data_IF_297010563475
#
_entry.id   IF_297010563475
#
_cell.length_a   1.000
_cell.length_b   1.000
_cell.length_c   1.000
_cell.angle_alpha   90.00
_cell.angle_beta   90.00
_cell.angle_gamma   90.00
#
_symmetry.space_group_name_H-M   'P 1'
#
loop_
_entity.id
_entity.type
_entity.pdbx_description
1 polymer ?
#
# COMPACT_ATOMS: atom_id res chain seq x y z
N UNK A 1 38.90 12.80 -0.50
CA UNK A 1 37.31 12.51 -0.77
C UNK A 1 36.86 12.10 -1.99
N UNK A 2 37.42 10.69 -2.13
CA UNK A 2 37.43 9.76 -3.42
C UNK A 2 36.48 8.48 -3.48
N UNK A 3 35.59 8.60 -4.14
CA UNK A 3 34.47 7.17 -4.67
C UNK A 3 33.52 7.19 -3.49
N UNK A 4 32.28 8.25 -3.77
CA UNK A 4 30.77 7.60 -3.18
C UNK A 4 30.51 7.12 -3.60
N UNK A 5 30.79 6.42 -5.14
CA UNK A 5 29.58 5.82 -5.91
C UNK A 5 30.11 4.35 -6.32
N UNK A 6 29.44 3.24 -6.77
CA UNK A 6 30.39 2.14 -7.33
C UNK A 6 31.01 3.11 -9.13
N UNK A 7 30.92 1.87 -9.98
CA UNK A 7 31.75 1.87 -10.78
C UNK A 7 30.45 2.14 -12.34
N UNK A 8 29.74 1.68 -11.63
CA UNK A 8 28.46 1.71 -12.61
C UNK A 8 27.83 2.85 -12.32
N UNK A 9 27.08 3.03 -10.86
CA UNK A 9 26.36 4.33 -10.76
C UNK A 9 27.46 5.39 -11.21
N UNK A 10 28.54 5.50 -11.38
CA UNK A 10 29.79 6.98 -11.82
C UNK A 10 29.54 7.13 -13.09
N UNK A 11 29.38 5.73 -14.11
CA UNK A 11 29.68 5.27 -15.71
C UNK A 11 28.01 5.87 -16.00
N UNK A 12 26.51 5.64 -15.13
CA UNK A 12 25.47 6.18 -15.02
C UNK A 12 25.48 7.78 -14.93
N UNK A 13 25.80 7.99 -14.27
CA UNK A 13 26.22 9.73 -13.86
C UNK A 13 26.90 10.55 -15.00
N UNK A 14 27.48 10.25 -15.69
CA UNK A 14 28.61 10.56 -16.66
C UNK A 14 27.50 10.79 -17.80
N UNK A 15 26.75 9.77 -18.00
CA UNK A 15 25.81 9.15 -18.94
C UNK A 15 24.29 10.41 -19.15
N UNK A 16 23.69 10.59 -17.76
CA UNK A 16 23.13 11.73 -17.75
C UNK A 16 23.73 13.33 -17.75
N UNK A 17 25.07 13.22 -17.21
CA UNK A 17 25.66 14.56 -17.32
C UNK A 17 26.02 14.82 -19.02
N UNK A 18 26.46 14.15 -19.47
CA UNK A 18 26.27 14.13 -21.14
C UNK A 18 25.10 14.51 -21.81
N UNK A 19 23.98 13.81 -21.70
CA UNK A 19 22.89 14.50 -21.79
C UNK A 19 22.11 15.61 -21.47
N UNK A 20 22.11 15.88 -20.42
CA UNK A 20 21.93 16.94 -19.78
C UNK A 20 22.78 18.29 -20.54
N UNK A 21 23.75 18.25 -21.25
CA UNK A 21 24.77 19.01 -21.61
C UNK A 21 24.26 18.81 -22.77
N UNK A 22 24.43 17.89 -23.84
CA UNK A 22 23.59 18.08 -25.58
C UNK A 22 22.23 17.98 -25.50
N UNK A 23 21.24 18.09 -24.46
CA UNK A 23 20.33 18.53 -24.49
C UNK A 23 19.86 19.67 -24.31
N UNK A 24 20.64 20.44 -23.67
CA UNK A 24 20.25 21.90 -23.18
C UNK A 24 19.25 21.90 -22.22
N UNK A 25 18.50 21.04 -21.64
CA UNK A 25 17.41 20.87 -20.79
C UNK A 25 17.43 20.27 -19.74
N UNK A 26 17.16 20.94 -18.68
CA UNK A 26 16.91 20.23 -16.77
C UNK A 26 16.36 18.61 -17.07
N UNK A 27 17.24 17.39 -16.16
CA UNK A 27 16.80 16.15 -16.19
C UNK A 27 16.45 16.70 -14.67
N UNK A 28 15.33 15.59 -14.60
CA UNK A 28 15.09 15.22 -13.10
C UNK A 28 14.69 13.36 -12.83
N UNK A 29 15.27 13.19 -12.16
CA UNK A 29 15.12 12.06 -11.52
C UNK A 29 14.57 11.62 -10.55
N UNK A 30 13.04 11.69 -10.04
CA UNK A 30 12.67 11.36 -8.49
C UNK A 30 13.07 10.32 -7.62
N UNK A 31 13.28 9.39 -7.99
CA UNK A 31 14.24 8.27 -7.70
C UNK A 31 15.21 7.20 -8.17
N UNK A 32 16.22 7.38 -7.71
CA UNK A 32 17.32 7.09 -8.12
C UNK A 32 18.11 5.97 -7.08
N UNK A 33 17.97 4.49 -7.54
CA UNK A 33 18.96 4.19 -6.53
C UNK A 33 20.76 4.09 -6.99
N UNK A 34 21.45 4.35 -5.54
CA UNK A 34 22.66 4.61 -5.82
C UNK A 34 23.69 3.70 -4.91
N UNK A 35 24.57 2.78 -5.48
CA UNK A 35 25.47 1.86 -4.40
C UNK A 35 26.55 3.06 -4.02
N UNK A 36 27.07 3.04 -3.27
CA UNK A 36 27.26 4.04 -2.07
C UNK A 36 28.87 2.75 -1.71
N UNK A 37 29.02 1.88 -1.62
CA UNK A 37 29.84 1.16 -1.25
C UNK A 37 29.41 0.77 0.16
N UNK A 38 28.90 1.58 1.04
CA UNK A 38 28.30 1.51 2.21
C UNK A 38 26.83 0.96 2.19
N UNK A 39 26.19 0.91 1.17
CA UNK A 39 24.86 0.75 0.89
C UNK A 39 24.15 1.06 -0.31
N UNK A 40 23.11 0.39 -0.39
CA UNK A 40 22.20 1.47 -0.99
C UNK A 40 21.07 2.51 -0.98
N UNK A 41 21.41 3.94 -1.32
CA UNK A 41 21.06 4.84 -0.88
C UNK A 41 19.93 5.06 -2.03
N UNK A 42 18.76 5.70 -1.63
CA UNK A 42 17.55 6.22 -2.74
C UNK A 42 17.94 8.07 -2.92
N UNK A 43 18.39 8.32 -4.35
CA UNK A 43 18.59 9.71 -4.30
C UNK A 43 17.28 10.17 -4.99
N UNK A 44 16.40 11.68 -4.98
CA UNK A 44 16.19 12.58 -5.61
C UNK A 44 17.33 13.18 -6.33
N UNK A 45 17.55 13.45 -7.84
CA UNK A 45 18.64 13.83 -8.29
C UNK A 45 18.31 14.76 -9.62
N UNK A 46 18.75 16.06 -9.20
CA UNK A 46 18.22 17.08 -10.46
C UNK A 46 19.44 18.04 -10.64
N UNK A 47 19.65 17.69 -12.23
CA UNK A 47 20.50 18.14 -13.24
C UNK A 47 19.91 19.54 -13.80
N UNK A 48 20.45 20.62 -13.94
CA UNK A 48 20.45 21.76 -14.61
C UNK A 48 21.65 22.02 -15.52
N UNK A 49 21.22 22.43 -16.65
CA UNK A 49 22.45 22.92 -17.34
C UNK A 49 22.52 24.95 -17.08
N UNK A 50 23.78 25.00 -17.06
CA UNK A 50 23.78 26.27 -16.67
C UNK A 50 24.59 26.83 -17.76
N UNK A 51 24.58 27.87 -18.58
CA UNK A 51 24.85 28.61 -19.64
C UNK A 51 26.63 29.46 -18.63
N UNK A 52 27.61 29.07 -18.81
CA UNK A 52 28.49 30.20 -18.10
C UNK A 52 28.76 31.13 -18.98
N UNK A 53 28.13 32.53 -19.01
CA UNK A 53 28.37 33.63 -19.74
C UNK A 53 30.30 33.82 -19.89
N UNK A 54 30.72 33.65 -19.17
CA UNK A 54 32.35 34.41 -18.86
C UNK A 54 33.01 33.47 -19.93
N UNK A 55 33.00 31.93 -19.89
CA UNK A 55 33.88 31.25 -20.24
C UNK A 55 32.75 30.67 -21.83
N UNK A 56 31.87 30.84 -21.80
CA UNK A 56 31.33 30.30 -23.34
C UNK A 56 30.91 28.85 -23.77
N UNK A 57 30.82 28.40 -21.86
CA UNK A 57 30.45 27.12 -21.85
C UNK A 57 29.53 26.31 -21.13
N UNK A 58 28.82 25.85 -21.44
CA UNK A 58 27.75 24.51 -20.62
C UNK A 58 28.20 23.97 -19.27
N UNK A 59 27.83 24.67 -18.02
CA UNK A 59 27.96 23.85 -16.96
C UNK A 59 26.95 22.92 -16.59
N UNK A 60 27.19 22.35 -15.47
CA UNK A 60 25.74 21.46 -14.94
C UNK A 60 26.10 21.55 -13.35
N UNK A 61 24.70 21.95 -13.21
CA UNK A 61 24.04 22.08 -11.39
C UNK A 61 24.01 20.91 -11.58
N UNK A 62 23.82 19.41 -10.37
CA UNK A 62 24.03 18.62 -9.91
C UNK A 62 22.98 18.63 -8.50
N UNK A 63 21.80 18.79 -8.12
CA UNK A 63 21.46 18.61 -6.89
C UNK A 63 20.92 16.66 -6.30
N UNK A 64 21.42 16.36 -5.23
CA UNK A 64 20.73 15.24 -4.68
C UNK A 64 20.86 15.11 -3.32
N UNK A 65 19.06 15.10 -3.35
CA UNK A 65 18.34 14.78 -2.21
C UNK A 65 18.64 12.96 -1.55
N UNK A 66 18.78 12.50 -0.37
CA UNK A 66 18.36 11.56 0.25
C UNK A 66 17.29 11.56 0.37
N UNK A 67 16.47 10.51 -0.22
CA UNK A 67 14.81 10.08 -0.12
C UNK A 67 14.78 8.57 0.41
N UNK A 68 15.74 7.93 1.31
CA UNK A 68 15.94 6.73 1.71
C UNK A 68 14.60 6.45 2.76
N UNK A 69 14.72 7.32 3.88
CA UNK A 69 13.88 7.41 4.63
C UNK A 69 12.56 7.61 4.22
N UNK A 70 12.57 8.45 2.91
CA UNK A 70 11.00 8.68 2.88
C UNK A 70 10.37 7.84 1.39
N UNK A 71 10.93 6.81 0.72
CA UNK A 71 10.83 5.71 0.31
C UNK A 71 10.35 4.93 0.74
N UNK A 72 11.51 4.39 1.98
CA UNK A 72 10.84 3.48 3.06
C UNK A 72 9.18 3.72 3.81
N UNK A 73 9.44 5.08 4.02
CA UNK A 73 7.74 5.54 4.94
C UNK A 73 7.08 5.44 4.10
N UNK A 74 6.83 5.37 2.71
CA UNK A 74 6.00 5.37 1.82
C UNK A 74 5.61 3.40 1.52
N UNK A 75 6.37 3.05 1.15
CA UNK A 75 6.34 1.49 1.06
C UNK A 75 5.49 0.55 2.64
N UNK A 76 6.18 1.28 3.76
CA UNK A 76 5.43 0.52 4.88
C UNK A 76 4.40 1.02 4.90
N UNK A 77 3.41 2.47 4.86
CA UNK A 77 2.28 2.70 4.74
C UNK A 77 1.51 2.00 3.37
N UNK A 78 2.20 2.19 2.11
CA UNK A 78 1.35 0.95 1.60
C UNK A 78 0.74 -0.04 2.19
N UNK A 79 1.99 -0.73 2.32
CA UNK A 79 1.84 -2.24 3.43
C UNK A 79 0.65 -2.21 4.52
N UNK A 80 0.70 -1.43 5.14
CA UNK A 80 0.07 -1.40 6.08
C UNK A 80 -1.50 -0.96 5.66
N UNK A 81 -1.69 -0.21 4.81
CA UNK A 81 -3.21 0.08 4.12
C UNK A 81 -3.64 -1.43 3.81
N UNK A 82 -3.15 -1.91 2.90
CA UNK A 82 -2.94 -3.28 2.47
C UNK A 82 -3.66 -4.05 3.50
N UNK A 83 -3.29 -4.49 4.06
CA UNK A 83 -2.90 -5.33 5.67
C UNK A 83 -4.66 -4.97 6.08
N UNK A 84 -4.21 -3.47 6.67
CA UNK A 84 -5.79 -3.13 7.06
C UNK A 84 -7.20 -3.21 6.24
N UNK A 85 -6.91 -2.96 4.66
CA UNK A 85 -8.17 -3.07 4.04
C UNK A 85 -8.65 -4.81 4.20
N UNK A 86 -7.81 -5.43 4.38
CA UNK A 86 -7.96 -7.23 4.13
C UNK A 86 -8.15 -7.32 5.71
N UNK A 87 -7.90 -6.36 6.86
CA UNK A 87 -8.46 -7.14 7.97
C UNK A 87 -9.93 -6.41 8.30
N UNK A 88 -10.46 -5.26 7.70
CA UNK A 88 -11.60 -4.89 7.75
C UNK A 88 -12.64 -5.53 6.31
N UNK A 89 -12.04 -5.97 5.75
CA UNK A 89 -13.33 -7.20 4.32
C UNK A 89 -13.51 -8.09 5.52
N UNK A 90 -12.28 -8.81 6.35
CA UNK A 90 -12.64 -10.19 7.34
C UNK A 90 -13.36 -9.51 8.60
N UNK A 91 -13.36 -8.35 9.25
CA UNK A 91 -14.27 -8.12 9.98
C UNK A 91 -15.79 -7.82 9.43
N UNK A 92 -16.31 -7.17 8.59
CA UNK A 92 -17.54 -7.05 7.68
C UNK A 92 -17.79 -8.43 7.27
N UNK A 93 -16.97 -8.97 6.99
CA UNK A 93 -17.45 -10.79 6.43
C UNK A 93 -18.13 -11.57 7.70
N UNK A 94 -17.10 -11.33 9.10
CA UNK A 94 -17.68 -11.85 10.27
C UNK A 94 -18.87 -11.24 11.08
N UNK A 95 -18.56 -10.07 10.94
CA UNK A 95 -20.34 -8.95 11.58
C UNK A 95 -21.01 -9.48 11.00
N UNK A 96 -21.28 -10.04 9.20
CA UNK A 96 -22.19 -10.47 8.69
C UNK A 96 -22.76 -12.15 8.99
N UNK A 97 -21.97 -13.00 8.87
CA UNK A 97 -22.07 -14.33 9.95
C UNK A 97 -22.81 -14.29 10.95
N UNK A 98 -22.31 -13.33 12.14
CA UNK A 98 -23.19 -13.12 13.47
C UNK A 98 -24.52 -12.79 13.48
N UNK A 99 -24.73 -12.03 12.83
CA UNK A 99 -25.79 -11.02 12.63
C UNK A 99 -27.06 -12.43 11.62
N UNK A 100 -26.43 -12.87 10.84
CA UNK A 100 -27.15 -14.19 10.26
C UNK A 100 -27.13 -15.59 10.87
N UNK A 101 -26.36 -15.64 12.04
CA UNK A 101 -26.33 -16.64 13.19
C UNK A 101 -27.38 -16.24 14.65
N UNK A 102 -27.44 -15.02 14.61
CA UNK A 102 -28.40 -14.52 15.75
C UNK A 102 -29.96 -14.10 15.10
N UNK A 103 -30.00 -14.03 14.10
CA UNK A 103 -31.07 -13.93 12.90
C UNK A 103 -31.86 -15.13 13.45
N UNK A 104 -30.70 -16.71 12.82
CA UNK A 104 -31.47 -18.01 13.38
C UNK A 104 -31.71 -18.61 14.34
N UNK A 105 -31.00 -17.83 15.42
CA UNK A 105 -31.61 -17.99 16.81
C UNK A 105 -32.45 -17.94 16.91
N UNK A 106 -33.13 -16.42 16.37
CA UNK A 106 -34.33 -16.21 16.77
C UNK A 106 -35.37 -16.76 16.26
N UNK A 107 -35.55 -17.27 14.75
CA UNK A 107 -36.13 -18.20 14.21
C UNK A 107 -36.30 -19.38 14.99
N UNK A 108 -35.21 -19.96 15.20
CA UNK A 108 -35.14 -21.14 15.99
C UNK A 108 -35.87 -20.90 17.39
N UNK A 109 -36.36 -19.93 18.18
CA UNK A 109 -36.95 -20.13 19.27
C UNK A 109 -38.31 -19.88 19.01
N UNK A 110 -38.64 -19.09 17.61
CA UNK A 110 -40.03 -18.99 17.67
C UNK A 110 -40.29 -20.00 17.20
N UNK A 111 -39.96 -20.92 16.51
CA UNK A 111 -40.52 -21.84 15.53
C UNK A 111 -40.52 -22.92 16.92
N UNK A 112 -39.55 -23.26 18.23
CA UNK A 112 -40.27 -24.10 18.88
C UNK A 112 -41.12 -23.58 19.80
N UNK A 113 -41.96 -22.14 19.81
CA UNK A 113 -42.64 -21.66 20.32
C UNK A 113 -44.09 -22.42 19.60
N UNK A 114 -43.78 -21.95 18.25
CA UNK A 114 -45.79 -22.48 17.42
C UNK A 114 -45.09 -23.88 17.68
N UNK A 115 -44.29 -24.78 17.46
CA UNK A 115 -44.30 -25.73 17.63
C UNK A 115 -45.28 -26.52 18.81
N UNK A 116 -44.75 -25.95 20.09
CA UNK A 116 -45.40 -25.94 21.44
C UNK A 116 -46.67 -25.43 21.32
N UNK A 117 -47.21 -24.35 20.60
CA UNK A 117 -48.56 -23.89 20.64
C UNK A 117 -49.93 -24.72 20.22
N UNK A 118 -48.80 -25.57 18.99
CA UNK A 118 -49.45 -26.11 17.64
C UNK A 118 -49.85 -27.53 18.79
N UNK A 119 -49.39 -27.98 19.48
CA UNK A 119 -48.97 -29.50 20.01
C UNK A 119 -49.87 -29.70 21.22
N UNK A 120 -50.64 -28.21 21.64
CA UNK A 120 -51.37 -28.38 22.89
C UNK A 120 -52.52 -28.56 22.74
N UNK A 121 -53.29 -27.87 21.49
CA UNK A 121 -54.34 -28.46 21.29
C UNK A 121 -54.48 -29.98 20.03
N UNK A 122 -53.46 -29.69 19.98
CA UNK A 122 -53.48 -31.33 19.06
C UNK A 122 -53.78 -32.18 20.22
N UNK A 123 -52.95 -32.47 21.43
CA UNK A 123 -53.13 -33.33 22.66
C UNK A 123 -54.64 -33.27 23.12
N UNK A 124 -55.01 -32.27 23.58
CA UNK A 124 -56.79 -31.99 23.64
C UNK A 124 -57.62 -32.85 22.52
N UNK A 125 -57.54 -32.45 21.41
CA UNK A 125 -58.27 -33.43 20.66
C UNK A 125 -58.45 -34.68 20.28
N UNK A 126 -56.92 -35.34 20.51
CA UNK A 126 -56.56 -36.33 20.20
C UNK A 126 -57.46 -37.03 21.97
N UNK A 127 -56.90 -36.42 23.03
CA UNK A 127 -57.77 -36.72 24.63
C UNK A 127 -59.25 -37.06 24.45
N UNK A 128 -59.89 -36.25 23.71
CA UNK A 128 -61.06 -35.98 23.66
C UNK A 128 -61.54 -37.22 22.49
N UNK A 129 -61.03 -37.93 21.79
CA UNK A 129 -61.74 -38.77 20.59
C UNK A 129 -60.86 -40.15 21.63
N UNK A 130 -60.73 -40.44 22.72
CA UNK A 130 -59.90 -41.44 23.38
C UNK A 130 -61.83 -41.38 24.23
N UNK A 131 -62.58 -40.97 24.51
CA UNK A 131 -63.36 -41.31 25.27
C UNK A 131 -64.98 -41.50 24.64
#
# INVERSE_FOLDING_TARGET
DHQIFSKESAEYFRQVDESVIKRGKLIDVPEEIVDTGDGEVWLHTVKVPVDDKIGGRTLIVGISEDITERVRAREQLERLNRNLSEKNKELESTQLQLIQAEKMESVGRLAAGVAHEVKNPLALLLMGVEY
#
